data_IF_562566489828
#
_entry.id   IF_562566489828
#
_cell.length_a   1.000
_cell.length_b   1.000
_cell.length_c   1.000
_cell.angle_alpha   90.00
_cell.angle_beta   90.00
_cell.angle_gamma   90.00
#
_symmetry.space_group_name_H-M   'P 1'
#
loop_
_entity.id
_entity.type
_entity.pdbx_description
1 polymer ?
#
# COMPACT_ATOMS: atom_id res chain seq x y z
N UNK A 1 28.94 53.17 -44.95
CA UNK A 1 27.59 52.42 -44.35
C UNK A 1 27.89 51.21 -44.26
N UNK A 2 27.98 51.11 -42.98
CA UNK A 2 28.37 49.89 -42.40
C UNK A 2 27.22 49.36 -41.41
N UNK A 3 26.81 48.07 -42.53
CA UNK A 3 25.71 47.01 -42.22
C UNK A 3 25.92 46.51 -41.00
N UNK A 4 25.20 46.72 -39.60
CA UNK A 4 25.83 46.08 -38.39
C UNK A 4 24.47 44.66 -38.56
N UNK A 5 25.24 43.48 -38.70
CA UNK A 5 24.61 42.03 -38.87
C UNK A 5 24.50 41.53 -37.41
N UNK A 6 23.39 41.70 -36.99
CA UNK A 6 22.84 41.36 -35.51
C UNK A 6 22.38 40.15 -35.58
N UNK A 7 23.68 38.93 -35.05
CA UNK A 7 23.83 37.70 -35.02
C UNK A 7 22.61 37.06 -33.92
N UNK A 8 21.48 37.16 -34.07
CA UNK A 8 20.90 36.48 -33.00
C UNK A 8 21.14 34.91 -32.92
N UNK A 9 21.97 34.94 -31.64
CA UNK A 9 22.53 33.58 -31.03
C UNK A 9 20.68 32.73 -30.23
N UNK A 10 19.91 31.94 -31.34
CA UNK A 10 19.29 31.05 -30.22
C UNK A 10 19.52 29.98 -29.42
N UNK A 11 19.87 30.44 -28.69
CA UNK A 11 20.52 29.48 -27.32
C UNK A 11 19.23 28.65 -26.97
N UNK A 12 19.37 27.06 -27.61
CA UNK A 12 18.68 26.26 -27.41
C UNK A 12 18.16 26.24 -25.77
N UNK A 13 17.06 26.55 -25.37
CA UNK A 13 16.50 26.89 -23.98
C UNK A 13 16.07 25.22 -23.89
N UNK A 14 16.98 24.77 -23.39
CA UNK A 14 16.59 23.49 -22.70
C UNK A 14 15.60 23.56 -21.11
N UNK A 15 14.43 23.22 -21.50
CA UNK A 15 13.24 22.98 -20.58
C UNK A 15 13.47 21.50 -20.24
N UNK A 16 14.29 21.35 -19.19
CA UNK A 16 14.64 20.33 -18.55
C UNK A 16 13.07 20.30 -17.44
N UNK A 17 12.45 18.70 -17.45
CA UNK A 17 11.16 18.79 -17.06
C UNK A 17 11.83 18.66 -15.81
N UNK A 18 10.75 19.00 -14.66
CA UNK A 18 11.15 18.92 -13.30
C UNK A 18 10.47 17.18 -12.99
N UNK A 19 11.95 16.55 -12.48
CA UNK A 19 11.72 15.38 -11.73
C UNK A 19 10.57 15.45 -10.95
N UNK A 20 9.63 14.01 -11.62
CA UNK A 20 8.43 13.79 -10.66
C UNK A 20 8.81 13.58 -9.32
N UNK A 21 8.45 13.37 -8.02
CA UNK A 21 9.11 12.39 -6.94
C UNK A 21 7.29 11.76 -6.57
N UNK A 22 7.79 10.53 -6.58
CA UNK A 22 6.96 9.55 -6.43
C UNK A 22 6.78 8.74 -5.24
N UNK A 23 5.61 8.64 -3.92
CA UNK A 23 5.84 8.26 -3.03
C UNK A 23 5.08 6.90 -2.90
N UNK A 24 5.52 5.74 -2.00
CA UNK A 24 4.43 4.31 -1.91
C UNK A 24 5.36 4.20 -0.08
N UNK A 25 4.18 2.89 -0.33
CA UNK A 25 4.27 1.96 0.64
C UNK A 25 5.16 0.78 0.65
N UNK A 26 5.90 0.29 1.50
CA UNK A 26 6.27 -1.07 0.59
C UNK A 26 5.38 -2.07 1.04
N UNK A 27 5.26 -2.85 -0.03
CA UNK A 27 4.02 -3.70 -0.39
C UNK A 27 4.36 -4.78 -1.08
N UNK A 28 5.01 -5.53 -1.14
CA UNK A 28 5.95 -6.36 -1.85
C UNK A 28 4.46 -7.47 -2.50
N UNK A 29 3.95 -7.98 -3.64
CA UNK A 29 5.07 -7.52 -4.75
C UNK A 29 4.35 -6.46 -5.73
N UNK A 30 3.66 -5.61 -4.75
CA UNK A 30 3.21 -4.45 -6.18
C UNK A 30 4.05 -3.07 -5.68
N UNK A 31 5.00 -3.14 -4.84
CA UNK A 31 5.95 -2.34 -4.77
C UNK A 31 6.87 -2.84 -3.53
N UNK A 32 8.23 -2.83 -3.88
CA UNK A 32 9.30 -3.03 -2.69
C UNK A 32 10.78 -2.25 -3.16
N UNK A 33 11.92 -2.77 -2.43
CA UNK A 33 13.33 -2.09 -2.42
C UNK A 33 13.99 -3.51 -2.98
N UNK A 34 14.45 -3.46 -3.81
CA UNK A 34 15.51 -4.75 -3.99
C UNK A 34 16.67 -5.19 -3.26
N UNK A 35 17.66 -6.04 -3.09
CA UNK A 35 18.83 -5.42 -2.30
C UNK A 35 19.63 -4.92 -2.59
N UNK A 36 19.39 -3.70 -3.29
CA UNK A 36 20.49 -2.82 -3.79
C UNK A 36 19.34 -1.27 -3.08
N UNK A 37 18.41 -1.28 -2.86
CA UNK A 37 18.29 -0.15 -2.09
C UNK A 37 17.13 -0.03 -3.71
N UNK A 38 17.07 -0.57 -4.60
CA UNK A 38 16.11 -0.08 -5.90
C UNK A 38 14.80 -0.51 -5.71
N UNK A 39 13.81 0.82 -6.35
CA UNK A 39 12.14 0.07 -6.52
C UNK A 39 12.15 -1.12 -7.50
N UNK A 40 10.59 -1.82 -6.99
CA UNK A 40 10.96 -2.99 -7.70
C UNK A 40 9.48 -2.87 -7.69
N UNK A 41 8.04 -3.46 -8.67
CA UNK A 41 7.20 -4.53 -8.33
C UNK A 41 6.63 -3.56 -9.46
N UNK A 42 5.07 -4.30 -9.48
CA UNK A 42 4.22 -3.95 -10.03
C UNK A 42 3.54 -2.07 -10.55
N UNK A 43 3.45 -2.22 -9.52
CA UNK A 43 3.34 -0.47 -9.58
C UNK A 43 4.70 0.81 -10.30
N UNK A 44 5.70 -0.02 -9.70
CA UNK A 44 6.72 1.01 -9.84
C UNK A 44 7.18 0.44 -11.43
N UNK A 45 7.12 -0.49 -12.31
CA UNK A 45 6.91 -0.78 -13.42
C UNK A 45 6.00 -0.24 -14.10
N UNK A 46 4.82 -0.17 -13.60
CA UNK A 46 3.68 0.89 -14.53
C UNK A 46 4.24 2.36 -14.62
N UNK A 47 4.25 2.80 -13.79
CA UNK A 47 4.97 4.32 -13.22
C UNK A 47 5.77 4.87 -14.63
N UNK A 48 7.02 3.77 -14.49
CA UNK A 48 8.10 3.40 -15.16
C UNK A 48 8.32 3.61 -16.37
N UNK A 49 7.37 2.85 -17.24
CA UNK A 49 6.74 2.84 -18.40
C UNK A 49 6.29 4.11 -18.78
N UNK A 50 4.94 4.44 -17.85
CA UNK A 50 4.20 5.50 -18.22
C UNK A 50 4.73 6.94 -18.30
N UNK A 51 5.74 7.20 -17.29
CA UNK A 51 6.67 8.97 -17.37
C UNK A 51 7.83 8.28 -18.41
N UNK A 52 8.30 7.04 -18.62
CA UNK A 52 9.47 7.10 -19.46
C UNK A 52 9.46 6.93 -21.44
N UNK A 53 7.55 6.15 -21.29
CA UNK A 53 6.88 6.92 -22.48
C UNK A 53 6.96 8.11 -23.00
N UNK A 54 6.71 8.79 -21.19
CA UNK A 54 6.40 10.74 -21.90
C UNK A 54 7.79 11.42 -21.53
N UNK A 55 8.58 10.73 -21.72
CA UNK A 55 10.11 11.35 -21.30
C UNK A 55 10.09 12.25 -19.92
N UNK A 56 9.13 12.21 -19.26
CA UNK A 56 9.62 12.55 -17.74
C UNK A 56 10.41 12.38 -16.93
N UNK A 57 11.11 12.58 -16.40
CA UNK A 57 12.42 12.22 -14.96
C UNK A 57 11.23 11.83 -13.96
N UNK A 58 11.29 10.66 -13.65
CA UNK A 58 11.13 10.58 -11.70
C UNK A 58 12.04 9.79 -11.34
N UNK A 59 11.68 10.12 -9.75
CA UNK A 59 12.17 9.27 -8.79
C UNK A 59 11.10 9.11 -7.75
N UNK A 60 11.40 7.85 -7.61
CA UNK A 60 10.35 6.81 -6.60
C UNK A 60 11.13 6.15 -5.29
N UNK A 61 10.08 6.85 -3.71
CA UNK A 61 10.49 6.89 -2.68
C UNK A 61 9.61 5.85 -2.03
N UNK A 62 10.22 4.96 -1.35
CA UNK A 62 9.23 3.65 -1.21
C UNK A 62 9.78 3.87 0.52
N UNK A 63 8.41 3.90 1.45
CA UNK A 63 8.99 4.09 2.62
C UNK A 63 7.91 2.84 3.71
N UNK A 64 8.45 2.74 5.25
CA UNK A 64 7.86 1.61 5.56
C UNK A 64 6.68 2.18 6.37
N UNK A 65 6.38 3.04 6.52
CA UNK A 65 5.00 4.17 7.26
C UNK A 65 4.03 4.80 6.57
N UNK A 66 2.98 4.10 6.17
CA UNK A 66 1.82 4.96 5.76
C UNK A 66 1.47 6.00 6.48
N UNK A 67 1.65 6.13 8.13
CA UNK A 67 1.68 7.99 8.56
C UNK A 67 2.88 8.69 7.65
N UNK A 68 4.01 8.13 8.05
CA UNK A 68 4.80 8.82 7.35
C UNK A 68 4.54 9.59 5.54
N UNK A 69 4.19 8.16 4.87
CA UNK A 69 3.45 8.77 3.52
C UNK A 69 2.55 9.76 3.25
N UNK A 70 1.30 9.36 3.93
CA UNK A 70 0.76 10.79 4.19
C UNK A 70 0.98 11.94 4.86
N UNK A 71 1.89 12.05 5.78
CA UNK A 71 2.10 13.49 5.85
C UNK A 71 2.79 14.22 5.11
N UNK A 72 3.87 12.96 4.62
CA UNK A 72 4.95 14.01 3.36
C UNK A 72 4.08 14.54 2.34
N UNK A 73 2.72 13.77 1.86
CA UNK A 73 1.80 14.22 0.70
C UNK A 73 0.63 15.16 0.90
N UNK A 74 0.47 15.32 2.74
CA UNK A 74 -0.23 16.76 3.04
C UNK A 74 1.11 17.79 2.90
N UNK A 75 1.91 17.68 3.63
CA UNK A 75 2.91 18.57 2.73
C UNK A 75 3.33 18.72 1.72
N UNK A 76 3.16 18.14 0.46
CA UNK A 76 3.35 18.30 -0.61
C UNK A 76 4.80 17.88 -1.19
N UNK A 77 5.17 16.99 -0.95
CA UNK A 77 6.47 16.15 -0.71
C UNK A 77 6.12 15.25 -1.75
N UNK A 78 5.39 14.92 -2.39
CA UNK A 78 5.25 14.14 -3.71
C UNK A 78 3.92 14.53 -4.77
N UNK A 79 4.56 14.47 -5.72
CA UNK A 79 3.42 14.23 -7.11
C UNK A 79 2.53 13.74 -6.83
N UNK A 80 2.76 12.23 -6.78
CA UNK A 80 2.22 11.08 -7.18
C UNK A 80 2.47 9.97 -5.86
N UNK A 81 1.19 9.73 -5.92
CA UNK A 81 1.30 8.20 -4.83
C UNK A 81 1.16 6.99 -5.20
N UNK A 82 1.85 5.81 -5.73
CA UNK A 82 1.68 4.69 -5.84
C UNK A 82 0.35 3.99 -5.13
N UNK A 83 -0.87 3.50 -5.56
CA UNK A 83 -1.45 2.24 -5.18
C UNK A 83 -2.44 3.45 -3.68
N UNK A 84 -1.98 4.04 -3.65
CA UNK A 84 -2.54 4.85 -2.29
C UNK A 84 -4.62 4.73 -2.36
N UNK A 85 -4.94 4.43 -1.27
CA UNK A 85 -6.24 4.21 -1.16
C UNK A 85 -7.37 5.01 -1.36
N UNK A 86 -8.49 5.26 -1.74
CA UNK A 86 -9.35 6.55 -1.65
C UNK A 86 -9.68 6.46 -0.15
N UNK A 87 -9.84 7.78 0.51
CA UNK A 87 -10.35 7.70 1.79
C UNK A 87 -11.02 9.40 1.23
N UNK A 88 -12.35 9.77 1.92
CA UNK A 88 -12.74 11.37 2.04
C UNK A 88 -11.51 12.20 2.49
N UNK A 89 -11.68 12.27 3.23
CA UNK A 89 -10.49 13.05 4.22
C UNK A 89 -9.00 13.33 3.56
N UNK A 90 -8.69 12.74 2.19
CA UNK A 90 -7.43 12.74 1.47
C UNK A 90 -8.00 13.89 0.16
N UNK A 91 -9.00 13.56 0.15
CA UNK A 91 -9.34 14.80 -1.49
C UNK A 91 -8.97 16.33 -1.23
N UNK A 92 -8.58 16.45 0.32
CA UNK A 92 -7.96 17.78 0.31
C UNK A 92 -6.69 18.13 0.01
N UNK A 93 -6.39 16.90 -0.28
CA UNK A 93 -4.50 17.44 -0.67
C UNK A 93 -3.94 16.11 -1.90
N UNK A 94 -5.07 14.96 -2.25
CA UNK A 94 -4.87 14.21 -3.05
C UNK A 94 -5.92 14.13 -4.20
N UNK A 95 -5.81 14.43 -5.79
CA UNK A 95 -7.16 14.00 -6.90
C UNK A 95 -6.95 12.47 -7.31
N UNK A 96 -7.89 11.86 -7.12
CA UNK A 96 -8.14 10.21 -7.90
C UNK A 96 -8.33 10.35 -9.09
N UNK A 97 -7.27 9.22 -9.90
CA UNK A 97 -7.73 8.88 -11.00
C UNK A 97 -9.36 8.13 -10.73
N UNK A 98 -10.44 8.96 -11.99
CA UNK A 98 -11.72 8.12 -12.20
C UNK A 98 -11.97 6.32 -12.06
N UNK A 99 -10.63 6.00 -12.75
CA UNK A 99 -10.51 4.07 -12.64
C UNK A 99 -9.49 4.07 -12.31
N UNK A 100 -9.57 3.09 -10.91
CA UNK A 100 -8.77 2.09 -10.24
C UNK A 100 -7.99 1.44 -11.20
N UNK A 101 -6.45 1.36 -11.17
CA UNK A 101 -5.62 0.24 -11.87
C UNK A 101 -5.82 -1.00 -10.79
N UNK A 102 -5.97 -1.19 -10.19
CA UNK A 102 -5.87 -2.52 -9.19
C UNK A 102 -6.92 -1.92 -7.60
N UNK A 103 -7.55 -3.05 -7.27
CA UNK A 103 -8.85 -3.52 -6.60
C UNK A 103 -8.05 -4.02 -5.19
N UNK A 104 -8.17 -4.36 -4.44
CA UNK A 104 -7.83 -4.70 -2.92
C UNK A 104 -9.04 -5.52 -2.45
N UNK A 105 -8.83 -6.75 -2.30
CA UNK A 105 -9.73 -7.33 -1.33
C UNK A 105 -9.14 -7.63 -0.05
N UNK A 106 -9.84 -7.87 1.37
CA UNK A 106 -9.40 -7.68 2.45
C UNK A 106 -9.97 -9.03 3.28
N UNK A 107 -8.82 -9.87 3.35
CA UNK A 107 -9.29 -11.23 3.91
C UNK A 107 -8.71 -11.59 5.19
N UNK A 108 -9.19 -12.37 6.17
CA UNK A 108 -8.55 -12.68 7.15
C UNK A 108 -7.69 -13.90 7.14
N UNK A 109 -6.73 -13.53 7.86
CA UNK A 109 -5.43 -14.51 7.86
C UNK A 109 -5.38 -14.92 9.50
N UNK A 110 -5.07 -16.44 9.43
CA UNK A 110 -5.11 -16.89 10.84
C UNK A 110 -4.15 -18.05 10.91
N UNK A 111 -3.42 -18.67 12.07
CA UNK A 111 -2.29 -19.49 12.24
C UNK A 111 -3.23 -20.56 11.89
N UNK A 112 -2.46 -21.85 10.70
CA UNK A 112 -3.12 -22.96 10.26
C UNK A 112 -3.41 -23.79 11.65
N UNK A 113 -3.06 -23.69 12.80
CA UNK A 113 -3.62 -24.76 14.09
C UNK A 113 -4.92 -23.74 14.47
N UNK A 114 -5.30 -22.50 14.13
CA UNK A 114 -6.84 -22.15 14.69
C UNK A 114 -7.06 -22.26 13.30
N UNK A 115 -7.15 -22.71 12.26
CA UNK A 115 -8.31 -22.80 11.19
C UNK A 115 -9.45 -23.51 11.55
N UNK A 116 -10.10 -22.94 11.52
CA UNK A 116 -11.50 -23.97 12.23
C UNK A 116 -12.04 -23.94 13.53
N UNK A 117 -11.43 -23.31 14.07
CA UNK A 117 -11.49 -22.57 15.45
C UNK A 117 -12.04 -21.10 14.95
N UNK A 118 -11.33 -20.52 14.56
CA UNK A 118 -11.71 -19.00 14.52
C UNK A 118 -12.43 -18.98 13.42
N UNK A 119 -13.49 -18.74 13.25
CA UNK A 119 -14.36 -18.95 11.82
C UNK A 119 -15.64 -17.44 11.91
N UNK A 120 -16.08 -16.92 10.99
CA UNK A 120 -16.88 -15.79 11.19
C UNK A 120 -17.98 -15.51 10.08
N UNK A 121 -18.93 -15.28 10.40
CA UNK A 121 -20.36 -15.01 9.15
C UNK A 121 -20.20 -13.39 8.94
N UNK A 122 -20.19 -12.97 10.61
CA UNK A 122 -19.99 -10.97 10.68
C UNK A 122 -18.98 -10.97 11.23
N UNK A 123 -18.45 -9.40 11.13
CA UNK A 123 -16.87 -8.93 11.76
C UNK A 123 -17.33 -9.04 13.24
N UNK A 124 -18.40 -9.08 13.92
CA UNK A 124 -18.52 -8.98 15.44
C UNK A 124 -18.08 -10.92 15.69
N UNK A 125 -17.83 -11.71 15.13
CA UNK A 125 -17.55 -12.98 15.13
C UNK A 125 -16.46 -13.07 15.70
N UNK A 126 -15.39 -12.11 15.74
CA UNK A 126 -14.28 -12.03 15.85
C UNK A 126 -14.03 -10.95 16.90
N UNK A 127 -14.77 -10.72 18.03
CA UNK A 127 -14.42 -9.88 19.32
C UNK A 127 -14.02 -10.60 19.96
N UNK A 128 -13.63 -11.70 20.41
CA UNK A 128 -12.99 -12.67 20.81
C UNK A 128 -11.76 -12.69 20.95
N UNK A 129 -11.21 -12.21 19.72
CA UNK A 129 -9.97 -12.81 18.86
C UNK A 129 -9.10 -10.93 18.83
N UNK A 130 -7.83 -11.24 19.23
CA UNK A 130 -6.52 -10.50 19.16
C UNK A 130 -6.67 -10.18 17.57
N UNK A 131 -6.98 -9.01 17.11
CA UNK A 131 -6.97 -8.18 15.67
C UNK A 131 -5.82 -7.57 15.11
N UNK A 132 -5.27 -7.94 14.23
CA UNK A 132 -4.01 -7.02 14.16
C UNK A 132 -4.10 -6.18 13.00
N UNK A 133 -3.89 -5.11 12.94
CA UNK A 133 -4.62 -4.03 12.27
C UNK A 133 -3.29 -2.91 11.40
N UNK A 134 -2.79 -2.58 10.98
CA UNK A 134 -1.91 -1.68 9.83
C UNK A 134 -2.57 -0.05 10.46
N UNK A 135 -1.47 1.17 10.74
CA UNK A 135 -1.82 2.26 11.32
C UNK A 135 -2.44 2.83 9.45
N UNK A 136 -2.87 3.72 9.57
CA UNK A 136 -3.26 4.26 8.33
C UNK A 136 -3.79 3.33 7.18
N UNK A 137 -3.82 2.66 6.76
CA UNK A 137 -4.58 1.33 6.13
C UNK A 137 -6.10 1.74 5.76
N UNK A 138 -6.08 1.70 4.44
CA UNK A 138 -7.86 2.03 4.05
C UNK A 138 -8.23 0.58 3.88
N UNK A 139 -9.21 0.05 4.87
CA UNK A 139 -10.28 -1.45 5.51
C UNK A 139 -11.20 -0.88 5.01
N UNK A 140 -11.89 -1.72 4.97
CA UNK A 140 -13.76 -1.89 4.95
C UNK A 140 -13.84 -0.64 5.81
N UNK A 141 -15.37 0.19 5.28
CA UNK A 141 -16.36 0.90 5.89
C UNK A 141 -17.04 0.15 7.54
N UNK A 142 -17.24 -0.97 7.31
CA UNK A 142 -17.53 -1.87 8.52
C UNK A 142 -15.82 -1.95 9.63
N UNK A 143 -14.69 -2.81 9.17
CA UNK A 143 -13.96 -2.78 9.77
C UNK A 143 -13.20 -1.59 10.09
N UNK A 144 -13.12 -0.35 9.59
CA UNK A 144 -13.02 0.80 9.95
C UNK A 144 -14.53 1.11 10.98
N UNK A 145 -15.29 1.43 11.12
CA UNK A 145 -16.18 1.45 11.85
C UNK A 145 -15.70 0.67 13.39
N UNK A 146 -15.34 -0.80 13.53
CA UNK A 146 -15.39 -1.83 14.27
C UNK A 146 -14.23 -1.36 15.02
N UNK A 147 -13.33 -0.51 14.39
CA UNK A 147 -11.88 -0.17 15.13
C UNK A 147 -12.23 0.80 15.96
N UNK A 148 -13.34 1.39 16.85
CA UNK A 148 -13.67 2.51 17.39
C UNK A 148 -14.33 2.03 18.41
N UNK A 149 -15.15 0.58 18.11
CA UNK A 149 -16.09 -0.18 19.37
C UNK A 149 -14.54 -0.95 20.27
N UNK A 150 -14.97 -0.59 21.73
CA UNK A 150 -13.75 -1.09 22.80
C UNK A 150 -14.55 -2.55 22.61
N UNK A 151 -15.43 -2.98 22.11
CA UNK A 151 -15.44 -4.42 22.32
C UNK A 151 -14.83 -5.67 21.56
N UNK A 152 -14.13 -4.73 20.36
CA UNK A 152 -13.30 -5.88 19.60
C UNK A 152 -11.56 -5.81 20.17
N UNK A 153 -10.78 -6.31 20.16
CA UNK A 153 -9.51 -6.53 20.67
C UNK A 153 -8.47 -6.04 19.35
N UNK A 154 -8.46 -4.76 18.70
CA UNK A 154 -7.72 -4.86 17.68
C UNK A 154 -6.10 -3.78 18.60
N UNK A 155 -5.21 -4.14 17.52
CA UNK A 155 -3.92 -4.31 17.47
C UNK A 155 -2.93 -3.15 16.77
N UNK A 156 -2.75 -2.44 17.13
CA UNK A 156 -2.59 -1.33 15.60
C UNK A 156 -0.87 -1.04 15.51
N UNK A 157 -0.45 -1.25 14.96
CA UNK A 157 1.36 -0.93 14.18
C UNK A 157 1.42 0.02 13.48
N UNK A 158 2.29 0.15 12.93
CA UNK A 158 2.69 1.42 12.04
C UNK A 158 3.41 0.59 10.32
N UNK A 159 4.02 -0.78 10.53
CA UNK A 159 4.55 -1.39 9.65
C UNK A 159 3.27 -2.42 9.51
N UNK A 160 3.21 -2.62 8.70
CA UNK A 160 2.64 -3.91 8.22
C UNK A 160 3.28 -5.05 7.43
N UNK A 161 4.10 -5.32 7.16
CA UNK A 161 5.12 -6.49 7.00
C UNK A 161 5.57 -7.55 8.77
N UNK A 162 5.33 -6.75 9.42
CA UNK A 162 5.00 -7.27 11.03
C UNK A 162 4.08 -7.85 11.11
N UNK A 163 3.01 -7.81 10.33
CA UNK A 163 1.63 -8.39 10.45
C UNK A 163 1.57 -10.01 10.86
N UNK A 164 2.41 -10.69 9.83
CA UNK A 164 2.32 -11.81 9.95
C UNK A 164 3.29 -12.59 10.79
N UNK A 165 4.26 -12.07 11.29
CA UNK A 165 4.94 -12.46 11.95
C UNK A 165 4.97 -12.09 13.86
N UNK A 166 3.72 -10.99 14.13
CA UNK A 166 2.91 -11.06 15.14
C UNK A 166 1.96 -12.58 15.20
N UNK A 167 1.11 -12.70 13.92
CA UNK A 167 0.62 -14.01 13.71
C UNK A 167 0.78 -15.25 13.93
N UNK A 168 2.26 -15.59 13.52
CA UNK A 168 3.19 -16.51 13.57
C UNK A 168 3.14 -16.50 15.26
N UNK A 169 3.59 -15.37 15.68
CA UNK A 169 4.23 -15.20 16.97
C UNK A 169 3.36 -15.27 18.39
N UNK A 170 1.79 -15.63 18.06
CA UNK A 170 0.93 -15.56 18.80
C UNK A 170 0.60 -14.68 19.47
N UNK A 171 1.00 -13.19 18.81
CA UNK A 171 1.05 -12.08 19.38
C UNK A 171 -0.39 -11.52 18.75
N UNK A 172 -0.73 -11.87 17.94
CA UNK A 172 -2.19 -12.06 17.10
C UNK A 172 -3.02 -13.19 16.77
N UNK A 173 -4.73 -13.14 16.70
CA UNK A 173 -5.27 -14.17 16.31
C UNK A 173 -5.48 -14.13 14.73
N UNK A 174 -5.92 -12.68 14.39
CA UNK A 174 -6.35 -12.45 13.32
C UNK A 174 -5.71 -11.33 12.10
N UNK A 175 -5.55 -11.29 11.19
CA UNK A 175 -5.19 -10.27 10.81
C UNK A 175 -5.82 -9.54 9.21
N UNK A 176 -6.74 -9.03 8.90
CA UNK A 176 -7.20 -8.64 7.43
C UNK A 176 -5.51 -8.55 6.54
N UNK A 177 -5.47 -8.65 5.50
CA UNK A 177 -4.61 -8.36 4.34
C UNK A 177 -5.04 -8.84 3.20
N UNK A 178 -4.48 -8.03 2.34
CA UNK A 178 -4.59 -8.51 0.81
C UNK A 178 -4.14 -9.62 0.48
N UNK A 179 -4.62 -10.74 -0.25
CA UNK A 179 -4.23 -11.84 -0.64
C UNK A 179 -2.68 -12.00 -1.16
N UNK A 180 -2.74 -10.82 -2.52
CA UNK A 180 -1.46 -10.82 -2.89
C UNK A 180 -0.49 -10.48 -2.02
N UNK A 181 -0.99 -9.55 -1.12
CA UNK A 181 0.43 -9.19 -0.38
C UNK A 181 0.66 -9.94 0.79
N UNK A 182 -0.31 -10.49 1.06
CA UNK A 182 0.33 -12.08 2.53
C UNK A 182 0.51 -12.94 1.53
N UNK A 183 0.16 -13.55 0.70
CA UNK A 183 1.15 -14.43 -0.33
C UNK A 183 2.45 -14.43 -0.61
N UNK A 184 2.42 -13.38 -1.16
CA UNK A 184 4.01 -12.95 -0.97
C UNK A 184 4.91 -12.95 -0.18
N UNK A 185 4.48 -12.67 0.74
CA UNK A 185 5.13 -12.36 2.06
C UNK A 185 5.39 -13.42 2.87
N UNK A 186 4.31 -14.43 2.75
CA UNK A 186 4.08 -15.99 3.17
C UNK A 186 5.63 -16.65 2.50
N UNK A 187 5.50 -16.64 1.05
CA UNK A 187 6.65 -17.21 0.32
C UNK A 187 7.99 -16.72 0.88
N UNK A 188 8.19 -15.35 0.77
CA UNK A 188 9.63 -14.34 0.96
C UNK A 188 10.01 -15.09 2.20
N UNK A 189 8.82 -15.26 3.51
CA UNK A 189 9.68 -15.81 4.47
C UNK A 189 9.62 -17.02 4.71
N UNK A 190 9.15 -17.70 4.14
CA UNK A 190 8.89 -19.33 4.27
C UNK A 190 7.91 -19.91 5.26
N UNK A 191 6.84 -19.26 5.37
CA UNK A 191 6.05 -19.31 6.21
C UNK A 191 4.57 -20.43 5.20
N UNK A 192 4.56 -20.66 4.66
CA UNK A 192 3.89 -21.49 3.71
C UNK A 192 3.36 -23.20 4.28
N UNK A 193 2.12 -23.33 4.43
CA UNK A 193 1.30 -24.41 5.35
C UNK A 193 1.47 -23.85 6.48
N UNK A 194 1.78 -22.66 7.36
CA UNK A 194 1.64 -22.02 8.79
C UNK A 194 0.62 -20.87 8.84
N UNK A 195 0.60 -20.08 7.22
CA UNK A 195 -0.76 -19.47 7.92
C UNK A 195 -1.72 -20.48 6.46
N UNK A 196 -3.12 -19.46 7.06
CA UNK A 196 -4.02 -19.73 6.07
C UNK A 196 -5.24 -18.58 6.30
N UNK A 197 -6.24 -18.70 5.55
CA UNK A 197 -7.37 -17.44 4.86
C UNK A 197 -8.06 -18.34 5.66
N UNK A 198 -9.14 -17.37 6.92
CA UNK A 198 -10.19 -18.08 7.43
C UNK A 198 -11.83 -17.51 6.61
N UNK A 199 -12.26 -18.94 6.70
CA UNK A 199 -13.35 -19.30 5.21
C UNK A 199 -14.54 -18.65 6.18
N UNK A 200 -15.22 -17.72 5.01
CA UNK A 200 -16.64 -17.48 5.37
C UNK A 200 -17.76 -18.41 5.54
N UNK A 201 -18.37 -18.39 6.70
CA UNK A 201 -18.86 -19.30 6.94
C UNK A 201 -20.02 -19.87 5.98
N UNK A 202 -20.32 -19.18 4.69
CA UNK A 202 -21.35 -19.17 3.89
C UNK A 202 -20.71 -19.06 2.72
N UNK A 203 -19.76 -19.44 2.42
CA UNK A 203 -19.08 -20.12 0.89
C UNK A 203 -19.19 -19.12 -0.16
N UNK A 204 -19.52 -17.63 0.05
CA UNK A 204 -19.63 -16.63 -0.85
C UNK A 204 -18.64 -15.90 -0.89
N UNK A 205 -17.72 -16.17 -2.12
CA UNK A 205 -17.15 -14.74 -2.37
C UNK A 205 -17.85 -13.41 -2.66
N UNK A 206 -17.11 -12.29 -1.77
CA UNK A 206 -17.42 -10.96 -2.31
C UNK A 206 -16.66 -9.98 -2.71
#
# INVERSE_FOLDING_TARGET
MRSLLVLCLLLPCWLSARELIIGGILEPPLKWLDHSGQPRGLDVDLVTTIFGGLKVPIRIELLDSGARLTRNAEGGVYDLLLSHSYKPERESYLLYPTQAHIRHSWHFFVRKDDLGKIRYRTLADLKPWRIGVTKDFSYTQELTAAMADPAYRFQVIPINQLQLRKLIAGRIDVVPMSLVTAFAQIREEGLEGKLDVTVHRDGVDS
#
